data_IF_435010590520
#
_entry.id   IF_435010590520
#
_cell.length_a   1.000
_cell.length_b   1.000
_cell.length_c   1.000
_cell.angle_alpha   90.00
_cell.angle_beta   90.00
_cell.angle_gamma   90.00
#
_symmetry.space_group_name_H-M   'P 1'
#
loop_
_entity.id
_entity.type
_entity.pdbx_description
1 polymer ?
#
# COMPACT_ATOMS: atom_id res chain seq x y z
N UNK A 1 -25.08 -30.56 16.31
CA UNK A 1 -24.56 -30.44 15.03
C UNK A 1 -23.31 -29.32 15.62
N UNK A 2 -22.35 -29.78 15.29
CA UNK A 2 -21.13 -28.86 15.55
C UNK A 2 -21.10 -27.22 14.46
N UNK A 3 -20.54 -26.32 15.20
CA UNK A 3 -20.38 -24.90 14.38
C UNK A 3 -19.52 -25.13 12.62
N UNK A 4 -20.36 -24.58 11.88
CA UNK A 4 -19.79 -24.88 10.90
C UNK A 4 -19.42 -23.33 10.13
N UNK A 5 -17.88 -22.93 9.79
CA UNK A 5 -17.27 -22.09 9.54
C UNK A 5 -17.32 -21.85 7.81
N UNK A 6 -17.51 -20.79 7.10
CA UNK A 6 -17.37 -20.58 5.84
C UNK A 6 -16.10 -19.47 5.63
N UNK A 7 -14.89 -19.45 5.26
CA UNK A 7 -14.22 -18.47 4.63
C UNK A 7 -13.54 -18.66 3.03
N UNK A 8 -12.88 -17.43 2.57
CA UNK A 8 -12.82 -17.79 1.41
C UNK A 8 -14.33 -17.12 0.38
N UNK A 9 -13.50 -16.90 -0.72
CA UNK A 9 -14.57 -16.37 -1.64
C UNK A 9 -14.66 -17.29 -3.16
N UNK A 10 -16.46 -17.46 -3.76
CA UNK A 10 -17.08 -18.24 -4.37
C UNK A 10 -17.36 -17.55 -5.42
N UNK A 11 -17.51 -17.72 -6.64
CA UNK A 11 -18.11 -17.27 -8.06
C UNK A 11 -17.68 -17.03 -9.07
N UNK A 12 -18.57 -16.94 -10.55
CA UNK A 12 -18.06 -16.98 -11.82
C UNK A 12 -16.53 -16.49 -12.22
N UNK A 13 -16.60 -15.00 -11.74
CA UNK A 13 -15.24 -14.28 -11.35
C UNK A 13 -14.07 -14.54 -10.52
N UNK A 14 -14.85 -15.46 -9.61
CA UNK A 14 -13.00 -15.57 -8.83
C UNK A 14 -12.20 -16.47 -9.15
N UNK A 15 -10.94 -16.02 -9.06
CA UNK A 15 -9.71 -17.12 -10.18
C UNK A 15 -8.87 -16.72 -8.74
N UNK A 16 -7.78 -17.73 -8.51
CA UNK A 16 -6.55 -17.92 -7.75
C UNK A 16 -7.15 -17.55 -6.15
N UNK A 17 -8.40 -18.30 -5.86
CA UNK A 17 -8.78 -17.90 -4.22
C UNK A 17 -9.38 -19.23 -4.02
N UNK A 18 -10.01 -19.97 -3.04
CA UNK A 18 -10.43 -20.92 -2.78
C UNK A 18 -11.82 -20.41 -1.51
N UNK A 19 -12.90 -21.25 -1.92
CA UNK A 19 -14.01 -21.27 -0.64
C UNK A 19 -13.78 -22.91 0.34
N UNK A 20 -13.78 -22.16 1.86
CA UNK A 20 -13.16 -23.22 2.55
C UNK A 20 -14.89 -23.46 3.37
N UNK A 21 -15.17 -24.80 3.54
CA UNK A 21 -15.97 -24.74 4.87
C UNK A 21 -15.78 -26.12 5.56
N UNK A 22 -15.88 -25.40 6.78
CA UNK A 22 -15.29 -26.16 7.70
C UNK A 22 -16.37 -26.60 9.15
N UNK A 23 -16.00 -28.10 9.82
CA UNK A 23 -16.78 -28.57 10.82
C UNK A 23 -15.88 -28.95 11.19
N UNK A 24 -16.02 -29.28 12.73
CA UNK A 24 -15.19 -30.28 13.55
C UNK A 24 -15.75 -31.32 14.19
N UNK A 25 -15.78 -32.24 13.92
CA UNK A 25 -16.16 -33.81 14.53
C UNK A 25 -15.58 -34.17 15.27
N UNK A 26 -16.67 -35.56 16.03
CA UNK A 26 -15.93 -36.22 17.18
C UNK A 26 -15.47 -37.45 16.54
N UNK A 27 -15.82 -37.56 15.65
CA UNK A 27 -14.71 -39.03 14.99
C UNK A 27 -14.66 -38.97 13.46
N UNK A 28 -14.54 -40.42 12.67
CA UNK A 28 -14.36 -40.50 11.38
C UNK A 28 -13.18 -39.41 10.78
N UNK A 29 -12.09 -39.03 11.61
CA UNK A 29 -11.27 -38.46 10.60
C UNK A 29 -11.51 -37.68 10.25
N UNK A 30 -10.50 -36.94 9.24
CA UNK A 30 -10.24 -35.88 8.11
C UNK A 30 -11.10 -36.18 6.97
N UNK A 31 -12.16 -35.47 6.60
CA UNK A 31 -13.24 -36.06 5.79
C UNK A 31 -13.10 -34.81 4.48
N UNK A 32 -12.10 -35.03 3.27
CA UNK A 32 -11.64 -34.01 2.60
C UNK A 32 -12.71 -33.53 1.40
N UNK A 33 -13.28 -33.01 0.95
CA UNK A 33 -14.02 -33.24 -0.17
C UNK A 33 -13.68 -31.53 -1.20
N UNK A 34 -12.75 -31.96 -2.20
CA UNK A 34 -11.89 -31.18 -3.11
C UNK A 34 -12.77 -30.99 -4.32
N UNK A 35 -13.51 -30.09 -4.99
CA UNK A 35 -13.75 -29.76 -5.79
C UNK A 35 -13.35 -28.44 -6.59
N UNK A 36 -12.52 -28.83 -7.21
CA UNK A 36 -11.17 -27.94 -7.82
C UNK A 36 -11.17 -27.73 -9.50
N UNK A 37 -11.03 -26.91 -10.37
CA UNK A 37 -10.57 -26.24 -11.27
C UNK A 37 -9.33 -26.77 -11.90
N UNK A 38 -8.32 -27.20 -10.75
CA UNK A 38 -7.37 -28.28 -11.25
C UNK A 38 -6.85 -29.10 -10.45
N UNK A 39 -7.90 -29.82 -10.18
CA UNK A 39 -7.58 -30.97 -9.34
C UNK A 39 -6.85 -32.13 -9.84
N UNK A 40 -7.01 -32.31 -11.32
CA UNK A 40 -5.90 -33.32 -12.18
C UNK A 40 -4.42 -33.24 -12.40
N UNK A 41 -4.34 -32.08 -11.51
CA UNK A 41 -3.05 -31.44 -11.92
C UNK A 41 -2.13 -31.44 -10.38
N UNK A 42 -3.22 -30.96 -9.59
CA UNK A 42 -3.24 -30.08 -8.33
C UNK A 42 -3.86 -30.85 -7.23
N UNK A 43 -4.63 -31.53 -7.12
CA UNK A 43 -5.72 -32.07 -6.24
C UNK A 43 -5.13 -32.82 -5.14
N UNK A 44 -3.73 -34.14 -5.62
CA UNK A 44 -2.99 -34.72 -4.37
C UNK A 44 -2.21 -33.43 -3.22
N UNK A 45 -1.71 -32.66 -3.79
CA UNK A 45 -0.39 -31.91 -3.11
C UNK A 45 -1.81 -30.96 -2.60
N UNK A 46 -2.80 -30.43 -3.12
CA UNK A 46 -3.99 -29.60 -1.97
C UNK A 46 -4.30 -30.39 -0.80
N UNK A 47 -5.11 -31.87 -1.03
CA UNK A 47 -5.45 -32.89 -0.12
C UNK A 47 -4.24 -32.97 0.92
N UNK A 48 -2.77 -33.18 0.48
CA UNK A 48 -1.71 -33.14 1.41
C UNK A 48 -1.70 -32.02 1.81
N UNK A 49 -1.60 -30.78 1.79
CA UNK A 49 -1.16 -29.27 2.27
C UNK A 49 -2.33 -29.30 3.46
N UNK A 50 -3.59 -29.86 3.23
CA UNK A 50 -4.70 -29.50 4.49
C UNK A 50 -4.60 -30.71 5.53
N UNK A 51 -4.35 -31.68 5.31
CA UNK A 51 -4.04 -32.85 6.27
C UNK A 51 -2.78 -31.93 6.89
N UNK A 52 -1.74 -31.71 6.50
CA UNK A 52 -0.66 -30.90 7.31
C UNK A 52 -1.05 -30.23 7.82
N UNK A 53 -1.77 -29.16 7.81
CA UNK A 53 -2.58 -27.89 8.38
C UNK A 53 -3.42 -28.72 9.51
N UNK A 54 -4.06 -29.45 9.36
CA UNK A 54 -4.97 -30.60 10.18
C UNK A 54 -4.30 -30.98 11.38
N UNK A 55 -2.95 -31.31 10.91
CA UNK A 55 -1.95 -32.18 11.79
C UNK A 55 -1.32 -30.68 12.66
N UNK A 56 -0.50 -29.84 11.78
CA UNK A 56 -0.22 -28.82 12.55
C UNK A 56 -1.06 -28.60 14.15
N UNK A 57 -2.16 -28.07 13.35
CA UNK A 57 -3.16 -27.83 14.87
C UNK A 57 -3.57 -29.12 15.81
N UNK A 58 -3.08 -29.74 15.62
CA UNK A 58 -3.81 -30.96 16.55
C UNK A 58 -5.32 -31.54 16.41
N UNK A 59 -5.78 -31.00 14.86
CA UNK A 59 -7.33 -31.57 14.78
C UNK A 59 -7.35 -32.87 14.32
N UNK A 60 -7.42 -34.20 15.28
CA UNK A 60 -7.56 -35.21 14.34
C UNK A 60 -9.34 -35.47 13.69
N UNK A 61 -10.01 -35.06 13.94
CA UNK A 61 -11.22 -34.72 13.10
C UNK A 61 -11.89 -33.70 12.90
N UNK A 62 -12.24 -33.76 11.63
CA UNK A 62 -13.43 -32.93 10.38
C UNK A 62 -13.64 -33.03 9.12
N UNK A 63 -14.73 -32.31 9.09
CA UNK A 63 -15.32 -32.30 7.68
C UNK A 63 -14.84 -31.21 7.10
N UNK A 64 -14.61 -31.21 6.05
CA UNK A 64 -13.81 -30.09 5.21
C UNK A 64 -14.21 -30.14 3.70
N UNK A 65 -14.98 -28.97 3.49
CA UNK A 65 -15.13 -29.26 1.67
C UNK A 65 -14.10 -27.78 1.32
N UNK A 66 -13.51 -27.88 0.14
CA UNK A 66 -12.20 -26.93 -0.73
C UNK A 66 -13.14 -26.79 -2.18
N UNK A 67 -13.83 -25.87 -2.15
CA UNK A 67 -14.22 -24.75 -3.55
C UNK A 67 -13.17 -24.36 -4.14
N UNK A 68 -12.43 -25.04 -4.55
CA UNK A 68 -10.61 -23.79 -4.92
C UNK A 68 -11.14 -23.62 -6.62
N UNK A 69 -10.78 -22.52 -7.20
CA UNK A 69 -10.48 -21.56 -8.15
C UNK A 69 -9.13 -21.24 -8.68
N UNK A 70 -8.09 -21.85 -8.50
CA UNK A 70 -7.09 -22.37 -8.80
C UNK A 70 -6.42 -21.17 -7.81
N UNK A 71 -6.61 -21.50 -6.48
CA UNK A 71 -5.37 -20.71 -4.95
C UNK A 71 -4.89 -21.31 -5.12
N UNK A 72 -3.23 -20.32 -4.61
CA UNK A 72 -1.93 -20.75 -4.92
C UNK A 72 -1.83 -21.24 -3.21
N UNK A 73 -0.90 -22.48 -2.59
CA UNK A 73 -0.66 -22.95 -1.54
C UNK A 73 -0.89 -22.24 -0.36
N UNK A 74 -0.27 -20.90 -0.51
CA UNK A 74 0.01 -20.28 0.62
C UNK A 74 -1.56 -19.58 0.58
N UNK A 75 -2.90 -19.16 0.02
CA UNK A 75 -4.16 -18.77 -0.02
C UNK A 75 -4.50 -19.99 0.77
N UNK A 76 -4.28 -21.16 -0.38
CA UNK A 76 -5.45 -22.32 0.83
C UNK A 76 -4.99 -22.34 1.90
N UNK A 77 -3.69 -22.16 2.27
CA UNK A 77 -3.38 -22.13 3.73
C UNK A 77 -4.20 -21.23 4.79
N UNK A 78 -3.87 -20.18 4.01
CA UNK A 78 -4.46 -19.00 5.13
C UNK A 78 -6.20 -19.29 5.05
N UNK A 79 -6.86 -19.70 3.96
CA UNK A 79 -8.13 -19.79 4.04
C UNK A 79 -8.47 -21.18 5.51
N UNK A 80 -7.73 -22.06 5.37
CA UNK A 80 -8.03 -22.84 5.82
C UNK A 80 -7.82 -23.05 7.66
N UNK A 81 -6.70 -21.76 7.90
CA UNK A 81 -6.02 -21.77 9.31
C UNK A 81 -6.97 -20.36 9.76
N UNK A 82 -7.77 -20.24 8.92
CA UNK A 82 -8.60 -18.83 9.13
C UNK A 82 -10.42 -19.02 9.49
N UNK A 83 -10.21 -20.95 8.98
CA UNK A 83 -11.43 -21.41 9.80
C UNK A 83 -10.96 -21.97 10.70
N UNK A 84 -10.24 -22.81 10.79
CA UNK A 84 -9.51 -23.33 12.09
C UNK A 84 -10.08 -22.14 13.43
N UNK A 85 -9.27 -20.97 13.16
CA UNK A 85 -8.90 -19.90 14.31
C UNK A 85 -10.83 -19.68 14.43
N UNK A 86 -11.13 -20.05 13.70
CA UNK A 86 -13.03 -19.81 14.33
C UNK A 86 -13.55 -20.31 15.32
N UNK A 87 -12.62 -21.98 15.49
CA UNK A 87 -13.59 -22.96 15.81
C UNK A 87 -12.65 -23.48 16.79
N UNK A 88 -11.67 -22.98 17.11
CA UNK A 88 -10.55 -23.18 18.37
C UNK A 88 -9.95 -21.84 18.53
N UNK A 89 -9.75 -21.95 19.92
CA UNK A 89 -8.41 -21.14 20.47
C UNK A 89 -7.21 -21.77 20.31
N UNK A 90 -5.99 -21.08 19.50
CA UNK A 90 -4.75 -21.33 19.57
C UNK A 90 -3.99 -20.12 18.81
N UNK A 91 -2.91 -20.18 19.40
CA UNK A 91 -2.09 -19.33 19.55
C UNK A 91 -0.80 -19.48 18.50
N UNK A 92 -0.67 -20.62 17.64
CA UNK A 92 -0.20 -21.34 16.47
C UNK A 92 -0.12 -20.60 15.26
N UNK A 93 0.59 -20.33 14.76
CA UNK A 93 0.36 -19.87 13.20
C UNK A 93 1.29 -21.28 12.03
N UNK A 94 0.36 -21.36 10.85
CA UNK A 94 0.69 -22.21 9.87
C UNK A 94 1.72 -21.35 8.46
N UNK A 95 3.14 -21.39 9.56
CA UNK A 95 3.88 -20.44 8.41
C UNK A 95 4.92 -21.36 7.57
N UNK A 96 4.16 -22.51 6.80
CA UNK A 96 5.37 -22.98 5.97
C UNK A 96 6.36 -22.22 5.34
N UNK A 97 7.85 -22.74 4.57
CA UNK A 97 8.92 -21.92 3.94
C UNK A 97 7.97 -22.15 2.66
N UNK A 98 7.63 -20.85 2.06
CA UNK A 98 7.42 -20.33 0.92
C UNK A 98 8.48 -19.96 0.36
N UNK A 99 9.01 -20.55 -1.09
CA UNK A 99 9.87 -20.15 -1.47
C UNK A 99 10.40 -18.75 -1.88
N UNK A 100 11.02 -17.77 -0.95
CA UNK A 100 10.60 -16.45 -1.06
C UNK A 100 12.22 -16.15 -1.70
N UNK A 101 11.77 -14.88 -2.78
CA UNK A 101 13.33 -14.19 -3.07
C UNK A 101 13.24 -14.08 -2.07
N UNK A 102 14.82 -14.22 -1.29
CA UNK A 102 15.52 -13.51 0.06
C UNK A 102 16.27 -12.37 -0.92
N UNK A 103 16.77 -12.01 -1.94
CA UNK A 103 16.92 -10.53 -2.18
C UNK A 103 16.31 -9.72 -2.71
N UNK A 104 15.21 -9.43 -2.00
CA UNK A 104 14.51 -8.51 -1.69
C UNK A 104 14.79 -7.74 -0.86
N UNK A 105 15.35 -6.55 -0.46
CA UNK A 105 15.60 -5.84 0.45
C UNK A 105 14.10 -5.78 1.49
N UNK A 106 14.19 -6.43 2.34
CA UNK A 106 12.87 -6.02 3.62
C UNK A 106 13.27 -4.44 4.56
N UNK A 107 13.89 -3.76 4.04
CA UNK A 107 13.75 -2.03 4.23
C UNK A 107 13.51 -1.40 3.25
N UNK A 108 12.72 -0.35 3.31
CA UNK A 108 12.47 0.53 2.19
C UNK A 108 12.89 2.20 2.88
N UNK A 109 14.01 3.07 1.96
CA UNK A 109 14.20 4.53 1.75
C UNK A 109 13.10 5.49 2.69
N UNK A 110 13.44 5.94 3.28
CA UNK A 110 12.54 6.80 4.21
C UNK A 110 12.16 7.90 2.59
N UNK A 111 12.55 8.33 2.24
CA UNK A 111 12.76 9.55 0.98
C UNK A 111 12.45 8.53 -0.15
N UNK A 112 12.12 7.24 -0.54
CA UNK A 112 11.69 6.44 -1.42
C UNK A 112 10.23 7.18 -2.57
N UNK A 113 10.44 7.19 -3.84
CA UNK A 113 9.42 8.06 -4.76
C UNK A 113 8.21 6.90 -3.63
N UNK A 114 6.78 7.39 -4.06
CA UNK A 114 5.80 6.64 -3.96
C UNK A 114 4.62 7.64 -4.75
N UNK A 115 4.98 7.62 -5.94
CA UNK A 115 4.11 8.71 -7.27
C UNK A 115 3.00 7.76 -7.34
N UNK A 116 2.93 6.32 -7.38
CA UNK A 116 1.57 5.37 -7.54
C UNK A 116 1.72 4.36 -6.59
N UNK A 117 0.15 4.41 -5.80
CA UNK A 117 -0.04 3.34 -4.77
C UNK A 117 -1.38 2.57 -5.01
N UNK A 118 -0.77 1.50 -5.55
CA UNK A 118 -2.07 0.88 -6.01
C UNK A 118 -2.87 -0.15 -4.50
N UNK A 119 -4.15 0.25 -4.42
CA UNK A 119 -5.30 -0.36 -3.51
C UNK A 119 -5.72 -1.75 -3.81
N UNK A 120 -5.23 -2.83 -2.95
CA UNK A 120 -6.02 -3.74 -3.65
C UNK A 120 -6.67 -4.33 -2.20
N UNK A 121 -8.14 -4.57 -2.58
CA UNK A 121 -8.93 -5.75 -1.41
C UNK A 121 -7.83 -6.64 -0.70
N UNK A 122 -8.00 -7.03 0.76
CA UNK A 122 -6.92 -7.76 1.78
C UNK A 122 -7.64 -9.32 1.20
N UNK A 123 -8.73 -9.22 1.04
CA UNK A 123 -9.49 -10.35 0.69
C UNK A 123 -9.48 -11.00 -0.64
N UNK A 124 -8.85 -10.42 -1.31
CA UNK A 124 -8.89 -10.68 -3.00
C UNK A 124 -7.41 -11.40 -3.24
N UNK A 125 -7.20 -12.57 -3.39
CA UNK A 125 -6.09 -13.11 -3.63
C UNK A 125 -5.36 -13.01 -5.44
N UNK A 126 -6.60 -13.14 -5.98
CA UNK A 126 -6.25 -12.78 -7.60
C UNK A 126 -5.94 -11.59 -7.94
N UNK A 127 -6.02 -10.44 -7.14
CA UNK A 127 -5.67 -9.30 -7.46
C UNK A 127 -4.04 -8.92 -7.07
N UNK A 128 -3.81 -9.86 -6.16
CA UNK A 128 -2.40 -9.49 -5.32
C UNK A 128 -1.67 -10.05 -6.22
N UNK A 129 -1.44 -11.59 -6.88
CA UNK A 129 -0.30 -12.10 -7.48
C UNK A 129 0.17 -11.54 -8.31
N UNK A 130 -0.41 -10.78 -9.51
CA UNK A 130 0.43 -9.95 -10.43
C UNK A 130 0.49 -8.97 -10.45
N UNK A 131 -0.19 -7.89 -8.81
CA UNK A 131 -0.26 -6.75 -9.36
C UNK A 131 1.36 -6.23 -9.37
N UNK A 132 2.27 -6.97 -9.01
CA UNK A 132 4.00 -5.92 -9.23
C UNK A 132 3.96 -5.91 -10.33
N UNK A 133 3.70 -6.59 -11.17
CA UNK A 133 3.86 -6.31 -13.17
C UNK A 133 3.75 -5.12 -13.36
N UNK A 134 2.86 -4.08 -13.26
CA UNK A 134 2.44 -2.92 -13.35
C UNK A 134 3.00 -2.05 -12.82
N UNK A 135 4.42 -2.42 -12.09
CA UNK A 135 5.11 -1.74 -11.62
C UNK A 135 4.93 -0.43 -10.78
N UNK A 136 3.79 -0.65 -9.89
CA UNK A 136 3.68 0.97 -8.72
C UNK A 136 4.51 0.88 -7.85
N UNK A 137 4.72 2.06 -6.86
CA UNK A 137 5.66 2.45 -6.13
C UNK A 137 5.41 1.76 -5.15
N UNK A 138 3.89 1.53 -4.44
CA UNK A 138 3.93 1.03 -3.56
C UNK A 138 2.78 0.10 -3.60
N UNK A 139 2.49 -0.95 -3.10
CA UNK A 139 0.84 -1.55 -3.13
C UNK A 139 0.49 -1.81 -1.85
N UNK A 140 -0.75 -1.24 -1.74
CA UNK A 140 -1.39 -1.40 -0.36
C UNK A 140 -2.50 -2.36 -0.52
N UNK A 141 -2.34 -3.72 0.71
CA UNK A 141 -3.11 -5.01 0.92
C UNK A 141 -4.42 -3.76 2.28
N UNK A 142 -5.42 -3.58 1.72
CA UNK A 142 -6.31 -3.28 2.42
C UNK A 142 -7.45 -3.73 3.25
N UNK A 143 -7.14 -4.00 4.30
CA UNK A 143 -7.88 -4.29 5.50
C UNK A 143 -9.10 -3.73 6.04
N UNK A 144 -9.23 -2.37 5.71
CA UNK A 144 -10.18 -1.75 6.09
C UNK A 144 -11.40 -1.45 4.79
N UNK A 145 -11.68 -0.52 4.63
CA UNK A 145 -13.12 -0.06 3.05
C UNK A 145 -13.27 -1.00 2.77
N UNK A 146 -12.50 -1.81 1.41
CA UNK A 146 -12.42 -2.60 0.70
C UNK A 146 -12.88 -3.89 1.21
N UNK A 147 -12.79 -4.61 2.41
CA UNK A 147 -13.16 -5.96 3.25
C UNK A 147 -14.61 -5.65 3.94
N UNK A 148 -15.24 -6.54 3.52
CA UNK A 148 -16.50 -6.55 4.47
C UNK A 148 -16.45 -7.12 5.55
N UNK A 149 -17.02 -6.32 6.62
CA UNK A 149 -16.69 -6.32 8.10
C UNK A 149 -16.86 -8.10 8.29
N UNK A 150 -17.67 -8.92 7.72
CA UNK A 150 -17.76 -10.25 8.27
C UNK A 150 -16.27 -10.93 8.06
N UNK A 151 -15.85 -10.55 7.07
CA UNK A 151 -14.79 -11.14 6.13
C UNK A 151 -13.43 -10.33 6.63
N UNK A 152 -13.20 -9.41 7.50
CA UNK A 152 -12.07 -9.08 8.21
C UNK A 152 -11.17 -10.01 8.74
N UNK A 153 -11.97 -10.82 9.37
CA UNK A 153 -11.08 -11.82 10.37
C UNK A 153 -9.43 -12.56 9.14
N UNK A 154 -10.34 -13.58 8.22
CA UNK A 154 -10.09 -14.28 7.20
C UNK A 154 -9.03 -13.56 6.31
N UNK A 155 -9.26 -12.16 5.96
CA UNK A 155 -8.31 -11.17 5.01
C UNK A 155 -6.77 -11.28 5.93
N UNK A 156 -6.84 -10.75 7.24
CA UNK A 156 -5.55 -10.81 8.09
C UNK A 156 -4.55 -11.76 7.56
N UNK A 157 -5.46 -13.63 7.31
CA UNK A 157 -4.47 -14.71 7.31
C UNK A 157 -4.06 -14.29 5.72
N UNK A 158 -4.85 -13.83 4.81
CA UNK A 158 -5.03 -13.67 3.14
C UNK A 158 -3.78 -12.22 3.39
N UNK A 159 -3.29 -11.35 4.04
CA UNK A 159 -2.55 -10.51 3.66
C UNK A 159 -1.30 -10.89 4.55
N UNK A 160 -1.51 -11.20 5.65
CA UNK A 160 -0.36 -11.99 6.04
C UNK A 160 0.57 -12.85 5.09
N UNK A 161 -0.11 -14.04 4.28
CA UNK A 161 0.33 -15.32 3.71
C UNK A 161 0.87 -14.53 2.39
N UNK A 162 0.04 -13.01 1.68
CA UNK A 162 0.32 -12.24 0.84
C UNK A 162 2.18 -11.54 0.86
N UNK A 163 2.02 -11.30 2.06
CA UNK A 163 3.23 -10.47 2.59
C UNK A 163 4.63 -11.34 2.25
N UNK A 164 4.31 -12.69 2.91
CA UNK A 164 5.33 -13.96 2.93
C UNK A 164 5.69 -13.90 1.35
N UNK A 165 4.76 -14.31 0.31
CA UNK A 165 4.87 -15.19 -0.49
C UNK A 165 4.51 -14.79 -1.88
N UNK A 166 4.32 -13.63 -2.21
CA UNK A 166 3.59 -12.77 -3.33
C UNK A 166 4.89 -11.95 -3.58
N UNK A 167 5.58 -12.20 -5.23
CA UNK A 167 6.45 -11.10 -5.51
C UNK A 167 5.98 -10.43 -6.13
N UNK A 168 6.27 -8.61 -5.41
CA UNK A 168 5.97 -7.35 -5.75
C UNK A 168 6.69 -6.75 -6.87
N UNK A 169 7.95 -7.30 -7.28
CA UNK A 169 8.73 -6.69 -8.08
C UNK A 169 9.56 -5.45 -7.64
N UNK A 170 9.80 -5.48 -6.06
CA UNK A 170 10.41 -4.38 -5.69
C UNK A 170 9.31 -3.13 -5.28
N UNK A 171 8.12 -3.08 -5.64
CA UNK A 171 7.03 -2.03 -4.82
C UNK A 171 6.79 -2.46 -3.28
N UNK A 172 6.57 -1.03 -2.98
CA UNK A 172 6.78 -0.94 -1.24
C UNK A 172 5.28 -2.04 -0.88
N UNK A 173 5.96 -2.98 0.31
CA UNK A 173 4.87 -3.50 0.56
C UNK A 173 3.90 -2.82 1.88
N UNK A 174 2.79 -2.04 1.76
CA UNK A 174 2.22 -1.33 2.27
C UNK A 174 0.72 -1.56 2.81
N UNK A 175 0.48 -2.18 3.97
CA UNK A 175 -0.94 -2.18 4.51
C UNK A 175 -2.08 -1.34 5.18
N UNK A 176 -3.07 -0.91 4.69
CA UNK A 176 -3.86 -0.38 5.26
C UNK A 176 -5.10 -1.06 6.53
N UNK A 177 -4.62 -0.76 7.51
CA UNK A 177 -4.67 -1.45 8.82
C UNK A 177 -6.35 -1.10 8.83
N UNK A 178 -7.22 -1.81 10.02
CA UNK A 178 -8.61 -0.97 10.20
C UNK A 178 -8.40 0.18 11.28
N UNK A 179 -9.39 1.26 11.64
CA UNK A 179 -9.71 1.98 12.19
C UNK A 179 -8.73 1.55 13.66
N UNK A 180 -8.33 2.64 14.11
CA UNK A 180 -7.73 2.07 15.58
C UNK A 180 -9.41 2.79 16.65
N UNK A 181 -9.97 1.45 17.67
CA UNK A 181 -8.20 0.60 18.14
C UNK A 181 -8.37 -0.75 17.64
N UNK A 182 -9.22 -1.17 16.69
CA UNK A 182 -9.44 -2.28 16.28
C UNK A 182 -7.99 -2.83 15.28
N UNK A 183 -7.51 -1.67 14.23
CA UNK A 183 -6.67 -2.18 13.57
C UNK A 183 -4.93 -2.05 14.26
N UNK A 184 -5.01 -1.98 15.76
CA UNK A 184 -3.69 -2.88 16.38
C UNK A 184 -4.10 -4.17 16.58
N UNK A 185 -5.03 -5.08 16.51
CA UNK A 185 -5.18 -6.02 16.47
C UNK A 185 -4.15 -7.18 14.58
N UNK A 186 -4.63 -6.37 13.49
CA UNK A 186 -4.06 -6.29 12.37
C UNK A 186 -2.04 -6.57 12.36
N UNK A 187 -2.07 -5.57 13.31
CA UNK A 187 -0.21 -5.55 12.96
C UNK A 187 0.19 -6.66 13.98
N UNK A 188 -0.63 -7.43 14.54
CA UNK A 188 0.15 -9.01 14.77
C UNK A 188 -0.02 -9.42 13.62
N UNK A 189 -0.72 -9.20 12.81
CA UNK A 189 -0.21 -10.36 11.52
C UNK A 189 0.45 -9.89 10.55
N UNK A 190 0.80 -8.31 10.72
CA UNK A 190 1.47 -8.03 9.30
C UNK A 190 3.25 -7.57 9.72
N UNK A 191 3.35 -7.19 11.08
CA UNK A 191 4.41 -6.72 11.18
C UNK A 191 5.58 -7.95 11.40
N UNK A 192 5.27 -8.95 11.70
CA UNK A 192 6.69 -10.07 11.76
C UNK A 192 6.76 -10.28 10.46
N UNK A 193 6.05 -10.23 9.13
CA UNK A 193 5.89 -10.72 8.07
C UNK A 193 6.28 -9.42 7.47
N UNK A 194 6.95 -8.65 7.07
CA UNK A 194 7.74 -7.86 6.41
C UNK A 194 7.10 -7.03 5.34
N UNK A 195 5.99 -5.99 6.07
CA UNK A 195 5.01 -4.87 5.53
C UNK A 195 6.79 -4.06 5.98
N UNK A 196 6.30 -3.04 4.70
CA UNK A 196 6.94 -1.37 5.03
C UNK A 196 6.58 -0.61 5.65
N UNK A 197 5.54 -0.45 5.63
CA UNK A 197 4.83 0.63 5.59
C UNK A 197 3.35 0.36 6.54
N UNK A 198 3.23 1.31 7.27
CA UNK A 198 1.44 1.00 7.37
C UNK A 198 0.76 2.19 7.14
N UNK A 199 -0.68 2.14 6.93
CA UNK A 199 -1.34 2.95 6.53
C UNK A 199 -2.55 3.10 8.05
N UNK A 200 -2.92 4.69 8.46
CA UNK A 200 -3.51 4.44 9.70
C UNK A 200 -4.88 5.29 8.66
N UNK A 201 -5.82 4.64 8.88
CA UNK A 201 -7.36 5.35 8.17
C UNK A 201 -7.79 6.38 9.31
N UNK A 202 -8.60 7.24 9.21
CA UNK A 202 -9.13 8.10 9.70
C UNK A 202 -8.36 8.76 11.18
N UNK A 203 -7.13 9.09 10.76
CA UNK A 203 -6.11 9.63 11.49
C UNK A 203 -6.37 11.14 11.99
N UNK A 204 -6.87 11.43 13.05
CA UNK A 204 -7.24 12.89 13.26
C UNK A 204 -6.49 13.19 14.65
N UNK A 205 -5.61 12.17 15.11
CA UNK A 205 -4.97 12.94 16.87
C UNK A 205 -3.40 11.96 17.17
N UNK A 206 -2.62 12.53 17.30
CA UNK A 206 -1.09 11.88 17.92
C UNK A 206 -1.40 11.03 18.80
N UNK A 207 -2.36 10.21 19.50
CA UNK A 207 -2.79 9.31 20.13
C UNK A 207 -2.94 8.30 19.56
N UNK A 208 -3.40 8.52 18.14
CA UNK A 208 -3.73 7.00 17.52
C UNK A 208 -2.15 6.93 16.83
N UNK A 209 -1.71 7.60 16.21
CA UNK A 209 0.51 7.18 15.88
C UNK A 209 0.74 6.91 17.31
N UNK A 210 0.51 7.53 18.78
CA UNK A 210 1.61 6.86 19.70
C UNK A 210 1.09 4.95 19.89
N UNK A 211 -0.42 4.85 19.55
CA UNK A 211 -0.55 3.31 19.95
C UNK A 211 -0.19 2.47 19.24
N UNK A 212 -0.35 2.87 17.35
CA UNK A 212 0.13 2.55 16.89
C UNK A 212 1.76 2.06 17.12
N UNK A 213 2.43 3.14 17.22
CA UNK A 213 4.17 2.85 17.66
C UNK A 213 4.50 1.98 18.95
N UNK A 214 3.64 2.06 19.96
CA UNK A 214 3.37 1.07 21.39
C UNK A 214 3.58 0.00 20.94
N UNK A 215 2.17 -0.57 19.67
CA UNK A 215 1.80 -2.00 19.24
C UNK A 215 3.03 -2.67 18.53
N UNK A 216 3.45 -2.08 17.65
CA UNK A 216 4.88 -1.86 16.74
C UNK A 216 5.79 -1.98 17.41
N UNK A 217 6.72 -1.37 18.33
CA UNK A 217 7.84 -1.94 19.25
C UNK A 217 7.19 -3.45 20.73
N UNK A 218 5.97 -3.58 21.02
CA UNK A 218 5.82 -4.48 21.69
C UNK A 218 5.78 -5.69 20.86
N UNK A 219 5.65 -5.94 19.23
CA UNK A 219 5.85 -6.77 18.89
C UNK A 219 7.23 -7.02 18.07
N UNK A 220 8.00 -5.89 17.59
CA UNK A 220 9.13 -5.97 16.91
C UNK A 220 10.51 -6.48 18.11
N UNK A 221 9.92 -6.16 19.61
CA UNK A 221 10.63 -6.85 20.53
C UNK A 221 10.18 -8.78 20.51
N UNK A 222 9.06 -8.63 20.67
CA UNK A 222 8.97 -10.14 20.95
C UNK A 222 9.53 -10.83 19.47
N UNK A 223 9.70 -10.60 18.30
CA UNK A 223 9.70 -11.41 17.20
C UNK A 223 11.19 -11.13 16.26
N UNK A 224 12.10 -9.71 17.56
CA UNK A 224 13.62 -9.54 17.50
C UNK A 224 13.44 -8.81 16.09
N UNK A 225 12.93 -7.69 15.46
CA UNK A 225 12.39 -7.38 14.03
C UNK A 225 13.32 -6.24 14.17
N UNK A 226 14.16 -5.76 13.40
CA UNK A 226 15.16 -4.78 13.55
C UNK A 226 14.85 -3.20 12.43
N UNK A 227 14.36 -4.36 11.24
CA UNK A 227 13.56 -2.96 10.21
C UNK A 227 12.91 -2.16 10.61
N UNK A 228 12.82 -0.94 9.79
CA UNK A 228 12.21 0.35 9.92
C UNK A 228 10.66 -0.05 9.45
N UNK A 229 9.34 -0.07 10.00
CA UNK A 229 8.37 0.10 9.87
C UNK A 229 8.04 1.23 9.48
N UNK A 230 7.79 2.25 8.34
CA UNK A 230 7.16 3.42 7.91
C UNK A 230 5.62 3.34 8.19
N UNK A 231 5.54 4.97 8.61
CA UNK A 231 3.70 5.36 8.64
C UNK A 231 3.32 5.75 7.89
N UNK A 232 2.35 6.06 7.54
CA UNK A 232 1.43 7.20 6.17
C UNK A 232 -0.21 7.30 6.86
N UNK A 233 -0.30 8.33 8.19
CA UNK A 233 -1.45 8.60 8.37
C UNK A 233 -2.43 8.77 7.02
N UNK A 234 -3.47 8.79 7.10
CA UNK A 234 -4.47 8.90 5.99
C UNK A 234 -5.25 9.83 6.77
N UNK A 235 -5.58 11.35 6.39
CA UNK A 235 -6.55 12.34 6.44
C UNK A 235 -7.59 12.73 5.77
N UNK A 236 -8.78 12.39 6.41
CA UNK A 236 -10.20 12.17 5.56
C UNK A 236 -11.32 12.75 6.86
N UNK A 237 -11.12 13.87 7.76
CA UNK A 237 -11.68 14.57 8.16
C UNK A 237 -11.90 15.41 8.82
N UNK A 238 -12.71 17.14 8.54
CA UNK A 238 -12.15 17.76 9.03
C UNK A 238 -11.05 18.25 10.60
N UNK A 239 -11.68 17.56 11.14
CA UNK A 239 -10.45 17.63 12.47
C UNK A 239 -9.09 16.72 12.55
N UNK A 240 -9.18 15.81 11.58
CA UNK A 240 -7.24 15.63 10.76
C UNK A 240 -7.05 16.54 10.01
N UNK A 241 -7.37 17.41 8.70
CA UNK A 241 -6.96 18.09 8.41
C UNK A 241 -6.77 19.49 9.20
N UNK A 242 -7.47 19.97 10.33
CA UNK A 242 -6.84 20.91 11.30
C UNK A 242 -5.96 20.71 12.07
N UNK A 243 -5.59 18.99 12.39
CA UNK A 243 -4.05 18.76 13.06
C UNK A 243 -3.10 18.00 12.17
N UNK A 244 -3.35 17.85 11.34
CA UNK A 244 -2.09 17.64 10.43
C UNK A 244 -0.70 18.10 10.54
N UNK A 245 -0.47 18.90 10.67
CA UNK A 245 0.89 19.48 10.86
C UNK A 245 1.64 19.14 12.09
N UNK A 246 0.63 18.33 13.23
CA UNK A 246 0.64 17.85 14.56
C UNK A 246 1.09 16.56 14.16
N UNK A 247 -0.24 15.60 13.68
CA UNK A 247 0.10 14.70 13.09
C UNK A 247 1.60 14.04 12.50
N UNK A 248 1.37 14.61 11.68
CA UNK A 248 3.04 14.51 10.57
C UNK A 248 4.32 15.17 11.28
N UNK A 249 4.37 15.55 12.64
CA UNK A 249 5.86 15.54 13.04
C UNK A 249 5.71 14.51 14.84
N UNK A 250 4.98 14.24 14.72
CA UNK A 250 4.34 13.36 15.80
C UNK A 250 5.23 12.09 16.16
N UNK A 251 6.23 11.30 15.22
CA UNK A 251 6.76 10.17 15.26
C UNK A 251 7.95 10.48 14.11
N UNK A 252 8.90 10.08 14.34
CA UNK A 252 10.24 9.75 12.99
C UNK A 252 9.89 8.76 11.69
N UNK A 253 9.32 8.06 12.08
CA UNK A 253 9.11 6.91 11.37
C UNK A 253 7.59 7.52 10.84
N UNK A 254 6.88 8.56 10.54
CA UNK A 254 6.21 8.94 9.59
C UNK A 254 6.80 9.37 8.60
N UNK A 255 6.81 8.61 7.36
CA UNK A 255 7.34 9.74 5.99
C UNK A 255 6.28 10.05 4.53
N UNK A 256 5.13 10.10 5.25
CA UNK A 256 4.13 10.61 4.30
C UNK A 256 2.66 10.92 5.14
N UNK A 257 1.95 12.12 4.35
CA UNK A 257 0.84 12.01 5.13
C UNK A 257 0.00 11.83 3.47
N UNK A 258 -1.17 10.85 3.37
CA UNK A 258 -2.25 10.70 2.42
C UNK A 258 -3.42 11.45 3.15
N UNK A 259 -4.27 12.18 1.83
CA UNK A 259 -5.71 12.64 2.09
C UNK A 259 -6.71 11.84 1.38
N UNK A 260 -7.82 11.26 1.79
CA UNK A 260 -8.80 10.54 1.73
C UNK A 260 -10.15 11.46 1.04
N UNK A 261 -10.17 11.93 0.21
CA UNK A 261 -11.34 12.81 -0.01
C UNK A 261 -12.69 12.38 -0.46
N UNK A 262 -12.69 11.38 -0.55
CA UNK A 262 -14.64 10.66 -0.65
C UNK A 262 -14.97 10.63 1.06
N UNK A 263 -13.95 10.09 2.03
CA UNK A 263 -14.46 10.41 3.57
C UNK A 263 -13.93 11.71 4.10
N UNK A 264 -13.24 12.70 3.65
CA UNK A 264 -13.57 13.94 3.77
C UNK A 264 -14.82 14.77 2.99
N UNK A 265 -15.37 14.57 2.14
CA UNK A 265 -15.79 15.23 1.44
C UNK A 265 -17.71 14.59 2.34
N UNK A 266 -17.82 13.58 3.06
CA UNK A 266 -18.93 12.82 3.56
C UNK A 266 -18.62 13.49 4.77
N UNK A 267 -17.76 13.61 6.06
CA UNK A 267 -17.44 14.00 6.78
C UNK A 267 -17.88 16.21 6.95
N UNK A 268 -17.71 16.39 6.14
CA UNK A 268 -17.89 17.47 5.86
C UNK A 268 -20.03 17.72 5.18
N UNK A 269 -20.48 16.51 5.10
CA UNK A 269 -21.39 16.96 4.19
C UNK A 269 -21.92 17.14 2.87
N UNK A 270 -20.86 16.67 2.39
CA UNK A 270 -20.26 17.64 0.66
C UNK A 270 -20.28 16.41 -0.34
N UNK A 271 -20.70 17.12 -1.64
CA UNK A 271 -20.00 15.99 -2.61
C UNK A 271 -19.18 16.54 -3.26
N UNK A 272 -17.90 15.68 -3.73
CA UNK A 272 -16.93 15.70 -4.79
C UNK A 272 -17.54 16.30 -6.05
N UNK A 273 -16.52 17.37 -6.40
CA UNK A 273 -16.75 17.67 -7.44
C UNK A 273 -16.21 17.61 -8.67
N UNK A 274 -15.76 17.68 -9.85
CA UNK A 274 -15.02 17.46 -11.00
C UNK A 274 -13.66 18.47 -10.71
N UNK A 275 -14.37 19.81 -10.56
CA UNK A 275 -13.33 21.14 -9.97
C UNK A 275 -12.27 20.92 -9.02
N UNK A 276 -12.81 20.13 -7.89
CA UNK A 276 -12.33 20.11 -6.28
C UNK A 276 -12.17 21.54 -5.92
N UNK A 277 -12.64 21.93 -6.23
CA UNK A 277 -12.79 23.67 -5.24
C UNK A 277 -13.14 23.20 -3.69
N UNK A 278 -14.19 22.49 -3.64
CA UNK A 278 -14.73 21.87 -2.39
C UNK A 278 -13.18 21.36 -1.14
N UNK A 279 -12.70 20.85 -1.73
CA UNK A 279 -11.20 20.09 -1.09
C UNK A 279 -9.91 21.03 -1.80
N UNK A 280 -10.04 21.77 -2.32
CA UNK A 280 -8.65 22.55 -2.76
C UNK A 280 -7.77 23.00 -1.28
N UNK A 281 -8.36 24.05 0.06
CA UNK A 281 -8.44 24.38 0.97
C UNK A 281 -7.33 23.29 2.15
N UNK A 282 -8.18 21.85 2.23
CA UNK A 282 -7.58 20.93 3.00
C UNK A 282 -6.44 20.55 2.00
N UNK A 283 -6.68 20.20 0.87
CA UNK A 283 -5.40 19.53 -0.01
C UNK A 283 -4.20 20.66 0.01
N UNK A 284 -4.52 21.85 -0.09
CA UNK A 284 -3.09 22.68 0.31
C UNK A 284 -2.60 22.97 2.10
N UNK A 285 -3.80 22.87 2.84
CA UNK A 285 -3.00 22.71 3.90
C UNK A 285 -2.21 21.18 4.51
N UNK A 286 -2.58 20.30 3.62
CA UNK A 286 -1.88 19.19 3.66
C UNK A 286 -0.71 19.29 3.27
N UNK A 287 -0.45 19.86 1.82
CA UNK A 287 0.49 19.81 1.31
C UNK A 287 1.61 21.11 2.31
N UNK A 288 0.91 21.76 2.94
CA UNK A 288 2.05 22.83 3.96
C UNK A 288 2.00 22.04 4.68
N UNK A 289 1.61 21.14 5.96
CA UNK A 289 1.86 20.37 6.91
C UNK A 289 3.14 19.69 6.64
N UNK A 290 2.92 18.72 5.71
CA UNK A 290 4.02 17.69 5.23
C UNK A 290 5.31 18.56 5.22
N UNK A 291 5.21 19.20 3.90
CA UNK A 291 6.52 20.32 4.24
C UNK A 291 7.10 20.81 5.14
N UNK A 292 6.58 21.60 6.05
CA UNK A 292 7.12 22.04 7.36
C UNK A 292 7.90 20.69 8.05
N UNK A 293 7.10 19.84 8.15
CA UNK A 293 7.40 18.26 8.75
C UNK A 293 8.12 17.53 7.95
N UNK A 294 8.72 18.36 6.83
CA UNK A 294 10.04 17.25 6.25
C UNK A 294 9.55 15.78 5.76
N UNK A 295 8.47 15.94 5.42
CA UNK A 295 7.96 14.25 5.06
C UNK A 295 6.77 14.47 3.35
N UNK A 296 6.62 13.59 2.83
CA UNK A 296 5.13 13.70 1.55
C UNK A 296 4.73 13.71 1.60
N UNK A 297 3.62 14.60 0.80
CA UNK A 297 2.27 14.83 0.86
C UNK A 297 1.64 13.97 -0.43
N UNK A 298 0.68 13.15 0.00
CA UNK A 298 -0.08 12.28 -0.95
C UNK A 298 -1.17 12.48 -1.36
N UNK A 299 -2.02 12.47 -2.47
CA UNK A 299 -2.71 13.19 -3.45
C UNK A 299 -3.91 11.77 -2.95
N UNK A 300 -5.08 12.05 -2.84
CA UNK A 300 -6.43 10.99 -2.94
C UNK A 300 -6.33 10.15 -4.38
N UNK A 301 -7.35 9.22 -4.04
CA UNK A 301 -7.64 7.89 -5.21
C UNK A 301 -8.53 8.91 -6.53
N UNK A 302 -8.55 8.52 -7.84
CA UNK A 302 -9.50 8.68 -8.70
C UNK A 302 -10.16 7.58 -8.73
N UNK A 303 -11.64 7.93 -8.87
CA UNK A 303 -12.27 6.85 -8.80
C UNK A 303 -12.91 6.10 -9.80
N UNK A 304 -13.25 6.99 -10.65
CA UNK A 304 -13.29 6.58 -12.43
C UNK A 304 -12.08 5.70 -13.26
N UNK A 305 -12.00 4.50 -13.61
CA UNK A 305 -11.06 3.98 -14.19
C UNK A 305 -11.28 3.96 -15.33
N UNK A 306 -12.14 4.26 -15.98
CA UNK A 306 -12.35 4.38 -17.60
C UNK A 306 -11.86 6.16 -18.25
N UNK A 307 -11.85 6.80 -16.84
CA UNK A 307 -11.71 8.18 -17.33
C UNK A 307 -10.10 8.79 -17.24
N UNK A 308 -9.16 8.34 -18.10
CA UNK A 308 -7.71 8.41 -17.78
C UNK A 308 -7.37 9.89 -18.12
N UNK A 309 -7.92 11.00 -18.51
CA UNK A 309 -7.65 11.93 -19.40
C UNK A 309 -8.34 12.85 -17.91
N UNK A 310 -9.30 12.89 -17.38
CA UNK A 310 -9.63 13.32 -16.25
C UNK A 310 -8.62 13.02 -14.86
N UNK A 311 -8.18 11.70 -14.90
CA UNK A 311 -7.27 11.34 -13.99
C UNK A 311 -5.96 12.35 -14.35
N UNK A 312 -5.16 12.16 -15.46
CA UNK A 312 -4.46 12.91 -16.07
C UNK A 312 -4.33 14.25 -15.60
N UNK A 313 -5.36 15.20 -15.83
CA UNK A 313 -5.80 16.84 -15.18
C UNK A 313 -5.40 16.51 -13.73
N UNK A 314 -6.31 15.58 -12.95
CA UNK A 314 -6.34 15.66 -11.70
C UNK A 314 -4.83 15.26 -11.08
N UNK A 315 -3.68 14.28 -11.77
CA UNK A 315 -2.40 14.30 -11.20
C UNK A 315 -1.48 15.60 -11.12
N UNK A 316 -1.95 16.33 -12.81
CA UNK A 316 -1.13 17.73 -12.58
C UNK A 316 -1.66 18.65 -11.77
N UNK A 317 -2.45 18.66 -11.27
CA UNK A 317 -2.98 19.85 -10.64
C UNK A 317 -2.14 19.39 -9.04
N UNK A 318 -2.69 18.01 -8.90
CA UNK A 318 -1.94 17.85 -7.52
C UNK A 318 -0.48 17.74 -7.47
N UNK A 319 0.28 17.61 -8.70
CA UNK A 319 1.57 18.29 -8.77
C UNK A 319 1.57 19.21 -8.44
N UNK A 320 1.09 20.01 -9.03
CA UNK A 320 0.73 22.27 -8.87
C UNK A 320 1.13 22.10 -7.88
N UNK A 321 -0.24 21.78 -6.95
CA UNK A 321 -0.06 21.91 -4.99
C UNK A 321 1.23 21.40 -4.62
N UNK A 322 1.71 20.77 -5.17
CA UNK A 322 3.08 20.13 -4.45
C UNK A 322 2.91 18.65 -3.80
N UNK A 323 1.91 18.07 -4.14
CA UNK A 323 1.91 16.25 -3.46
C UNK A 323 3.25 15.70 -4.44
N UNK A 324 3.53 14.76 -3.90
CA UNK A 324 4.40 14.09 -4.78
C UNK A 324 3.91 13.02 -5.23
N UNK A 325 2.58 12.22 -5.21
CA UNK A 325 2.01 10.99 -5.84
C UNK A 325 0.48 11.08 -5.23
N UNK A 326 0.02 10.29 -6.00
CA UNK A 326 -2.07 9.70 -5.78
C UNK A 326 -1.88 8.29 -5.35
N UNK A 327 -2.91 8.08 -4.67
CA UNK A 327 -3.45 6.64 -4.82
C UNK A 327 -4.21 5.95 -6.46
N UNK A 328 -3.91 4.82 -6.18
CA UNK A 328 -4.76 4.46 -7.40
C UNK A 328 -5.48 2.89 -6.98
N UNK A 329 -6.61 2.50 -7.99
CA UNK A 329 -7.39 1.08 -7.72
C UNK A 329 -7.07 0.52 -9.02
N UNK A 330 -6.65 1.26 -9.77
CA UNK A 330 -6.70 -0.14 -10.74
C UNK A 330 -5.49 0.49 -11.26
N UNK A 331 -4.60 -0.72 -12.05
CA UNK A 331 -3.65 -1.07 -12.82
C UNK A 331 -3.09 -0.27 -13.81
N UNK A 332 -4.20 0.40 -14.52
CA UNK A 332 -4.60 0.92 -15.90
C UNK A 332 -3.93 2.68 -15.50
N UNK A 333 -4.51 2.59 -14.27
CA UNK A 333 -4.23 3.97 -13.79
C UNK A 333 -2.97 4.45 -13.39
N UNK A 334 -1.68 4.24 -12.92
CA UNK A 334 -0.34 3.96 -12.62
C UNK A 334 0.14 4.55 -13.49
N UNK A 335 0.48 4.28 -15.49
CA UNK A 335 1.32 4.67 -15.92
C UNK A 335 0.76 6.29 -15.92
N UNK A 336 -0.67 6.30 -16.02
CA UNK A 336 -0.93 8.46 -16.56
C UNK A 336 -0.44 8.93 -15.23
N UNK A 337 -0.67 8.63 -13.98
CA UNK A 337 0.29 8.81 -12.72
C UNK A 337 1.38 9.54 -12.72
N UNK A 338 1.98 8.10 -13.37
CA UNK A 338 3.59 8.23 -13.16
C UNK A 338 3.87 9.94 -14.67
N UNK A 339 3.10 9.58 -15.45
CA UNK A 339 3.60 10.50 -16.47
C UNK A 339 3.12 11.77 -16.52
N UNK A 340 1.86 11.75 -15.18
CA UNK A 340 1.81 13.42 -15.25
C UNK A 340 2.70 13.95 -14.07
N UNK A 341 3.12 13.18 -13.04
CA UNK A 341 4.04 13.69 -12.08
C UNK A 341 5.33 13.96 -12.51
N UNK A 342 5.76 12.85 -13.56
CA UNK A 342 7.40 12.86 -13.80
C UNK A 342 7.51 14.43 -14.53
N UNK A 343 8.99 14.80 -14.50
CA UNK A 343 8.98 16.57 -15.11
C UNK A 343 8.84 15.74 -16.63
N UNK A 344 8.11 16.60 -17.42
CA UNK A 344 8.21 16.70 -18.66
C UNK A 344 9.36 17.59 -19.75
N UNK A 345 9.28 16.94 -21.16
CA UNK A 345 10.54 17.61 -21.64
C UNK A 345 10.84 18.80 -21.70
N UNK A 346 10.21 19.65 -21.72
CA UNK A 346 10.61 21.20 -21.47
C UNK A 346 10.14 21.54 -20.35
N UNK A 347 9.97 20.95 -19.25
CA UNK A 347 10.86 21.61 -17.77
C UNK A 347 11.88 20.98 -17.55
N UNK A 348 12.20 20.11 -18.26
CA UNK A 348 13.77 19.67 -18.21
C UNK A 348 14.33 20.18 -18.84
N UNK A 349 14.13 20.82 -19.99
CA UNK A 349 15.30 21.57 -21.05
C UNK A 349 15.07 22.63 -20.04
N UNK A 350 13.91 23.34 -19.96
CA UNK A 350 14.30 24.40 -18.75
C UNK A 350 15.37 24.92 -17.58
N UNK A 351 15.28 23.36 -17.02
CA UNK A 351 15.79 23.56 -15.71
C UNK A 351 17.39 23.21 -15.98
N UNK A 352 17.83 22.57 -17.09
CA UNK A 352 19.05 22.39 -17.34
C UNK A 352 19.60 23.70 -17.99
N UNK A 353 18.74 24.60 -18.50
CA UNK A 353 19.70 25.88 -18.96
C UNK A 353 19.73 26.86 -17.74
N UNK A 354 18.43 27.07 -16.64
CA UNK A 354 18.59 27.33 -15.38
C UNK A 354 19.85 27.21 -14.79
N UNK A 355 20.30 25.86 -14.58
CA UNK A 355 21.43 25.05 -13.73
C UNK A 355 22.60 26.11 -14.53
N UNK A 356 22.80 25.32 -15.63
CA UNK A 356 23.87 25.60 -16.46
C UNK A 356 24.56 27.90 -16.55
N UNK A 357 23.43 28.09 -16.81
CA UNK A 357 23.72 30.05 -16.67
C UNK A 357 23.65 30.64 -15.14
N UNK A 358 23.02 29.37 -14.19
CA UNK A 358 23.95 29.83 -12.66
C UNK A 358 25.31 29.63 -12.48
N UNK A 359 25.61 28.57 -12.95
CA UNK A 359 27.09 27.99 -12.92
C UNK A 359 28.17 28.74 -13.68
N UNK A 360 27.85 29.18 -14.30
CA UNK A 360 28.05 30.41 -15.39
C UNK A 360 28.17 31.74 -14.76
N UNK A 361 27.51 32.02 -13.98
CA UNK A 361 27.35 33.59 -13.44
C UNK A 361 28.18 33.22 -12.11
N UNK A 362 27.91 31.95 -11.23
CA UNK A 362 28.54 31.46 -10.00
C UNK A 362 30.54 31.59 -10.23
N UNK A 363 30.58 31.00 -10.95
CA UNK A 363 32.24 31.14 -11.88
C UNK A 363 32.74 32.75 -12.09
N UNK A 364 31.95 33.55 -12.21
CA UNK A 364 32.46 35.31 -12.33
C UNK A 364 31.83 35.78 -11.31
N UNK A 365 31.72 35.29 -10.38
CA UNK A 365 31.36 36.07 -8.90
C UNK A 365 29.77 36.40 -8.60
N UNK A 366 28.70 35.93 -9.20
CA UNK A 366 27.96 36.68 -9.28
C UNK A 366 26.92 35.54 -8.62
N UNK A 367 25.66 36.06 -7.88
CA UNK A 367 24.98 35.16 -7.43
C UNK A 367 23.29 35.46 -7.68
N UNK A 368 23.56 36.02 -9.01
CA UNK A 368 21.86 36.52 -9.77
C UNK A 368 22.05 36.38 -11.14
N UNK A 369 21.64 35.88 -12.01
CA UNK A 369 21.92 35.72 -13.42
C UNK A 369 19.74 36.29 -14.16
N UNK A 370 20.60 36.74 -14.95
CA UNK A 370 19.18 36.94 -15.74
C UNK A 370 18.96 36.01 -17.05
N UNK A 371 18.30 35.39 -16.84
CA UNK A 371 17.77 34.43 -18.40
C UNK A 371 16.77 34.79 -19.36
N UNK A 372 17.41 35.29 -20.03
CA UNK A 372 16.01 36.50 -20.94
C UNK A 372 15.47 37.02 -20.10
N UNK A 373 14.20 37.79 -20.06
CA UNK A 373 13.31 38.20 -19.29
C UNK A 373 13.46 37.88 -17.97
N UNK A 374 13.71 36.93 -17.39
CA UNK A 374 13.60 36.66 -15.90
C UNK A 374 15.08 36.45 -15.00
N UNK A 375 14.74 36.76 -13.50
CA UNK A 375 15.44 36.70 -13.37
C UNK A 375 15.71 35.18 -12.34
N UNK A 376 17.06 35.01 -12.23
CA UNK A 376 17.43 33.39 -11.32
C UNK A 376 18.46 33.76 -10.27
N UNK A 377 17.61 33.24 -9.51
CA UNK A 377 18.16 33.11 -7.94
C UNK A 377 18.27 31.72 -7.14
N UNK A 378 18.92 31.89 -6.36
CA UNK A 378 19.23 30.07 -5.22
C UNK A 378 17.83 29.81 -5.38
N UNK A 379 16.72 30.17 -4.67
CA UNK A 379 15.72 29.29 -4.97
C UNK A 379 14.95 28.34 -6.66
N UNK A 380 15.16 29.42 -7.46
CA UNK A 380 15.14 28.81 -8.60
C UNK A 380 15.80 27.74 -9.20
N UNK A 381 16.99 28.17 -9.02
CA UNK A 381 18.04 27.06 -9.16
C UNK A 381 17.65 25.88 -8.36
N UNK A 382 17.70 26.52 -6.95
CA UNK A 382 16.90 24.32 -6.19
C UNK A 382 16.02 24.08 -6.90
N UNK A 383 15.08 24.84 -7.63
CA UNK A 383 14.32 23.90 -7.93
C UNK A 383 14.05 23.53 -9.65
N UNK A 384 15.35 24.23 -10.17
CA UNK A 384 15.87 23.57 -11.36
C UNK A 384 16.49 21.97 -11.16
N UNK A 385 17.58 22.32 -10.06
CA UNK A 385 18.04 20.78 -9.61
C UNK A 385 17.35 19.73 -9.24
N UNK A 386 16.05 19.84 -8.31
CA UNK A 386 15.10 18.90 -8.04
C UNK A 386 14.43 18.29 -9.19
N UNK A 387 14.37 19.11 -10.38
CA UNK A 387 12.92 18.53 -11.54
C UNK A 387 14.80 17.68 -12.23
N UNK A 388 15.65 17.93 -12.41
CA UNK A 388 16.67 16.94 -13.09
C UNK A 388 16.97 15.47 -11.77
N UNK A 389 16.92 16.19 -11.05
CA UNK A 389 16.92 14.50 -10.30
C UNK A 389 16.15 13.87 -10.71
N UNK A 390 14.69 14.60 -9.97
CA UNK A 390 13.51 13.85 -10.44
C UNK A 390 13.33 13.06 -11.52
N UNK A 391 14.00 13.72 -12.74
CA UNK A 391 14.07 13.35 -14.27
C UNK A 391 14.96 12.25 -13.97
N UNK A 392 16.63 12.36 -13.55
CA UNK A 392 17.29 11.11 -13.80
C UNK A 392 16.56 9.83 -13.17
N UNK A 393 15.84 10.18 -11.72
CA UNK A 393 15.33 9.46 -11.29
C UNK A 393 14.49 8.43 -11.63
N UNK A 394 13.89 9.05 -12.63
CA UNK A 394 12.86 8.53 -13.31
C UNK A 394 12.99 8.02 -14.68
N UNK A 395 14.12 7.68 -14.79
CA UNK A 395 14.86 7.33 -16.20
C UNK A 395 14.15 8.40 -17.69
N UNK A 396 13.98 9.53 -17.05
CA UNK A 396 13.86 10.82 -18.12
C UNK A 396 15.07 11.62 -18.62
N UNK A 397 15.56 11.61 -17.53
CA UNK A 397 17.04 12.32 -18.43
C UNK A 397 18.59 11.54 -17.76
N UNK A 398 19.57 11.15 -18.79
CA UNK A 398 20.70 10.46 -18.25
C UNK A 398 21.52 11.26 -17.18
N UNK A 399 21.62 9.90 -16.10
CA UNK A 399 22.83 10.92 -15.40
C UNK A 399 23.72 11.58 -15.72
N UNK A 400 24.34 11.36 -17.18
CA UNK A 400 25.39 12.13 -17.69
C UNK A 400 24.87 13.27 -19.04
N UNK A 401 24.12 13.33 -18.67
CA UNK A 401 23.45 14.13 -19.58
C UNK A 401 24.35 15.94 -19.97
N UNK A 402 25.18 16.20 -18.60
CA UNK A 402 25.76 17.59 -19.54
C UNK A 402 27.26 17.04 -20.56
N UNK A 403 27.45 15.82 -20.28
CA UNK A 403 28.36 15.12 -21.57
C UNK A 403 27.91 15.30 -22.34
N UNK A 404 26.61 15.15 -22.93
CA UNK A 404 25.47 15.30 -23.86
C UNK A 404 25.44 17.07 -24.49
N UNK A 405 25.81 18.00 -23.81
CA UNK A 405 25.87 19.47 -24.03
C UNK A 405 26.91 19.40 -25.54
#
# INVERSE_FOLDING_TARGET
MGKIITCGNQGERICSDCQVILELTDNNGIDIQLNSKVKSLYGESIIALTKDIFHYFGIPNARITINDSGALPYFISARIEAAIKQLIESNKEYLPDFHIDNSLSLSTLRDRHRISRLYLPGNSPGLMINAGLHHPDGIILDLEDAVAPEKKHEARFVVRNALRAVSFYGAERMVRINQIPAGLADLDFIIPHRVNLILIPKCETIEQIKQVNERISIISMKYNITQKIWLMPIIESAKGVMNAYDIARSANNIVALAIGLEDFTADLGISRTKEGTESFAARSRMVLACKAAGIQAIDSVFSDIEDLESLRQTALQSKALGFVGMGCIHPRQIKTIHDAFAPGKEEIEKAKKIVLAFEDAQSKGLSVVALGTKMVDPPVVKRAHHTLDLAIEMDRLNQNWREQL
#
